data_IF_717448252677
#
_entry.id   IF_717448252677
#
_cell.length_a   1.000
_cell.length_b   1.000
_cell.length_c   1.000
_cell.angle_alpha   90.00
_cell.angle_beta   90.00
_cell.angle_gamma   90.00
#
_symmetry.space_group_name_H-M   'P 1'
#
loop_
_entity.id
_entity.type
_entity.pdbx_description
1 polymer ?
#
# COMPACT_ATOMS: atom_id res chain seq x y z
N UNK A 1 36.62 14.32 -25.28
CA UNK A 1 36.04 13.62 -24.87
C UNK A 1 34.83 13.05 -24.69
N UNK A 2 34.59 12.23 -25.73
CA UNK A 2 33.03 11.57 -26.44
C UNK A 2 32.25 11.21 -25.88
N UNK A 3 31.10 12.04 -25.71
CA UNK A 3 29.44 11.11 -25.38
C UNK A 3 29.62 9.87 -25.95
N UNK A 4 29.54 9.22 -25.26
CA UNK A 4 29.05 7.53 -26.02
C UNK A 4 27.54 7.83 -25.86
N UNK A 5 26.74 7.98 -27.36
CA UNK A 5 25.82 7.47 -27.14
C UNK A 5 25.72 6.02 -27.19
N UNK A 6 23.98 5.58 -26.93
CA UNK A 6 23.70 4.04 -26.48
C UNK A 6 23.40 3.52 -25.05
N UNK A 7 23.72 4.29 -23.79
CA UNK A 7 23.39 3.90 -22.48
C UNK A 7 22.32 5.21 -22.22
N UNK A 8 21.87 4.02 -22.17
CA UNK A 8 20.03 4.40 -20.97
C UNK A 8 20.57 5.00 -19.50
N UNK A 9 19.68 6.04 -19.01
CA UNK A 9 19.80 7.11 -17.95
C UNK A 9 19.75 6.05 -16.60
N UNK A 10 20.85 6.53 -15.36
CA UNK A 10 20.61 5.43 -14.42
C UNK A 10 19.17 5.04 -14.25
N UNK A 11 18.33 5.88 -14.38
CA UNK A 11 16.77 5.31 -13.71
C UNK A 11 16.19 3.91 -14.67
N UNK A 12 17.11 4.10 -16.03
CA UNK A 12 16.56 3.22 -17.08
C UNK A 12 17.48 1.57 -16.45
N UNK A 13 18.45 1.67 -15.92
CA UNK A 13 19.64 1.12 -15.23
C UNK A 13 18.84 0.21 -14.03
N UNK A 14 18.53 1.11 -13.05
CA UNK A 14 18.03 0.64 -11.91
C UNK A 14 16.90 -0.01 -12.25
N UNK A 15 15.78 0.47 -13.27
CA UNK A 15 14.39 0.07 -13.13
C UNK A 15 14.85 -1.17 -13.96
N UNK A 16 15.46 -1.50 -15.28
CA UNK A 16 16.01 -3.14 -15.50
C UNK A 16 16.43 -3.74 -15.11
N UNK A 17 17.44 -3.45 -13.74
CA UNK A 17 17.93 -4.53 -12.54
C UNK A 17 16.92 -4.97 -11.77
N UNK A 18 16.14 -3.94 -11.83
CA UNK A 18 14.44 -4.56 -10.42
C UNK A 18 13.87 -5.45 -11.64
N UNK A 19 13.30 -5.07 -12.71
CA UNK A 19 12.87 -5.97 -13.83
C UNK A 19 13.64 -7.48 -13.84
N UNK A 20 15.09 -7.17 -14.28
CA UNK A 20 15.91 -8.41 -14.18
C UNK A 20 15.65 -9.19 -12.95
N UNK A 21 16.11 -8.63 -12.01
CA UNK A 21 15.74 -9.48 -10.00
C UNK A 21 14.54 -10.21 -9.94
N UNK A 22 13.53 -9.37 -10.19
CA UNK A 22 12.62 -9.96 -10.28
C UNK A 22 11.89 -11.36 -10.62
N UNK A 23 12.10 -11.18 -12.06
CA UNK A 23 12.03 -12.35 -12.58
C UNK A 23 12.98 -13.64 -12.47
N UNK A 24 14.27 -13.24 -12.15
CA UNK A 24 15.42 -14.41 -11.88
C UNK A 24 14.62 -14.89 -10.80
N UNK A 25 13.92 -14.25 -9.39
CA UNK A 25 13.65 -14.45 -8.26
C UNK A 25 12.60 -15.79 -8.95
N UNK A 26 11.26 -15.24 -9.51
CA UNK A 26 10.53 -15.44 -9.40
C UNK A 26 10.67 -16.78 -10.53
N UNK A 27 11.39 -17.02 -11.26
CA UNK A 27 11.67 -18.51 -11.99
C UNK A 27 12.61 -19.42 -11.23
N UNK A 28 13.83 -18.56 -10.59
CA UNK A 28 14.84 -19.40 -10.03
C UNK A 28 13.85 -20.37 -8.89
N UNK A 29 12.73 -19.94 -8.09
CA UNK A 29 12.15 -20.36 -6.96
C UNK A 29 10.73 -21.14 -7.59
N UNK A 30 10.85 -21.10 -8.93
CA UNK A 30 9.47 -22.09 -9.35
C UNK A 30 7.80 -21.34 -9.18
N UNK A 31 7.63 -19.69 -8.78
CA UNK A 31 6.66 -19.06 -8.76
C UNK A 31 5.94 -18.63 -10.13
N UNK A 32 4.82 -18.84 -10.09
CA UNK A 32 4.24 -18.89 -11.72
C UNK A 32 3.59 -17.49 -11.31
N UNK A 33 3.25 -17.01 -10.21
CA UNK A 33 1.98 -15.88 -10.23
C UNK A 33 2.17 -15.36 -8.60
N UNK A 34 2.13 -13.99 -8.59
CA UNK A 34 2.76 -12.87 -7.61
C UNK A 34 1.60 -12.41 -7.25
N UNK A 35 1.05 -11.68 -5.71
CA UNK A 35 0.28 -11.04 -5.50
C UNK A 35 0.94 -9.81 -4.75
N UNK A 36 0.30 -8.75 -5.05
CA UNK A 36 0.34 -7.20 -4.93
C UNK A 36 -0.47 -6.64 -4.24
N UNK A 37 -0.30 -5.93 -2.95
CA UNK A 37 -1.08 -4.87 -2.12
C UNK A 37 -1.08 -3.55 -2.62
N UNK A 38 -2.21 -3.53 -3.32
CA UNK A 38 -2.21 -2.07 -4.16
C UNK A 38 -2.59 -0.88 -2.91
N UNK A 39 -2.15 -0.14 -2.66
CA UNK A 39 -2.28 1.18 -1.55
C UNK A 39 -3.17 2.16 -2.19
N UNK A 40 -2.77 2.44 -3.65
CA UNK A 40 -3.22 3.71 -4.61
C UNK A 40 -1.82 4.61 -4.20
N UNK A 41 -0.81 4.26 -3.46
CA UNK A 41 0.38 4.46 -3.94
C UNK A 41 1.72 4.28 -4.54
N UNK A 42 2.14 5.59 -4.93
CA UNK A 42 3.61 5.36 -6.09
C UNK A 42 4.69 4.27 -5.56
N UNK A 43 4.64 3.64 -4.46
CA UNK A 43 5.64 2.24 -3.99
C UNK A 43 5.09 1.23 -4.24
N UNK A 44 3.90 0.89 -4.20
CA UNK A 44 3.11 0.07 -4.71
C UNK A 44 2.71 -0.05 -6.36
N UNK A 45 2.62 0.52 -7.01
CA UNK A 45 2.35 1.00 -8.05
C UNK A 45 3.55 0.53 -9.07
N UNK A 46 4.80 1.33 -8.62
CA UNK A 46 6.14 0.79 -9.50
C UNK A 46 6.08 -0.69 -8.71
N UNK A 47 6.06 -1.18 -7.98
CA UNK A 47 6.15 -2.57 -7.58
C UNK A 47 5.55 -3.57 -8.78
N UNK A 48 4.20 -2.95 -8.86
CA UNK A 48 3.21 -3.74 -9.64
C UNK A 48 3.91 -3.29 -11.24
N UNK A 49 4.09 -2.53 -11.89
CA UNK A 49 4.36 -1.90 -13.19
C UNK A 49 5.95 -3.55 -13.42
N UNK A 50 6.57 -3.25 -12.39
CA UNK A 50 8.31 -4.36 -12.43
C UNK A 50 7.71 -5.44 -12.72
N UNK A 51 6.07 -6.05 -11.28
CA UNK A 51 6.32 -7.15 -11.46
C UNK A 51 5.44 -7.51 -13.22
N UNK A 52 4.69 -6.82 -13.64
CA UNK A 52 3.94 -7.16 -15.02
C UNK A 52 5.02 -7.01 -15.88
N UNK A 53 6.26 -6.12 -15.76
CA UNK A 53 7.15 -6.68 -17.20
C UNK A 53 7.94 -7.40 -16.58
N UNK A 54 8.65 -7.90 -14.96
CA UNK A 54 9.18 -9.26 -15.45
C UNK A 54 8.50 -10.80 -15.64
N UNK A 55 6.86 -10.69 -15.50
CA UNK A 55 6.24 -11.99 -15.47
C UNK A 55 5.55 -11.89 -16.24
N UNK A 56 4.87 -10.80 -16.76
CA UNK A 56 3.45 -10.81 -17.58
C UNK A 56 2.53 -10.52 -16.85
N UNK A 57 1.43 -9.88 -17.55
CA UNK A 57 0.61 -9.19 -16.62
C UNK A 57 -0.20 -10.30 -15.97
N UNK A 58 -0.61 -11.17 -17.00
CA UNK A 58 -1.38 -12.56 -16.57
C UNK A 58 -1.26 -13.10 -15.55
N UNK A 59 0.10 -13.02 -15.00
CA UNK A 59 0.81 -13.34 -13.86
C UNK A 59 0.91 -12.64 -12.49
N UNK A 60 0.25 -11.69 -12.63
CA UNK A 60 -0.03 -10.80 -11.79
C UNK A 60 -1.47 -10.75 -10.89
N UNK A 61 -1.40 -10.45 -9.86
CA UNK A 61 -2.72 -9.95 -9.30
C UNK A 61 -2.48 -9.06 -8.25
N UNK A 62 -3.27 -7.71 -8.45
CA UNK A 62 -3.59 -6.39 -7.26
C UNK A 62 -4.56 -7.40 -5.96
N UNK A 63 -4.01 -7.03 -4.92
CA UNK A 63 -5.02 -6.89 -3.78
C UNK A 63 -5.51 -5.93 -3.26
N UNK A 64 -6.63 -5.31 -3.47
CA UNK A 64 -6.54 -3.83 -2.84
C UNK A 64 -7.77 -4.13 -1.38
N UNK A 65 -7.06 -3.81 -0.51
CA UNK A 65 -7.79 -3.90 1.27
C UNK A 65 -8.47 -2.74 1.77
N UNK A 66 -9.52 -1.92 1.41
CA UNK A 66 -9.89 -0.92 1.61
C UNK A 66 -10.44 -1.11 3.17
N UNK A 67 -10.09 0.02 4.09
CA UNK A 67 -10.38 0.39 5.31
C UNK A 67 -11.71 1.40 5.69
N UNK A 68 -12.21 1.77 6.64
CA UNK A 68 -13.13 2.92 7.05
C UNK A 68 -12.36 4.23 6.92
N UNK A 69 -10.67 4.36 6.82
CA UNK A 69 -9.57 5.44 6.64
C UNK A 69 -9.58 5.98 5.15
N UNK A 70 -10.11 4.62 4.32
CA UNK A 70 -8.91 4.84 3.16
C UNK A 70 -10.40 5.85 2.01
N UNK A 71 -9.11 6.62 1.25
CA UNK A 71 -9.91 7.62 0.78
C UNK A 71 -10.16 7.42 -0.07
N UNK A 72 -11.10 8.32 -1.24
CA UNK A 72 -12.08 7.82 -2.14
C UNK A 72 -10.48 7.90 -3.65
N UNK A 73 -9.46 8.79 -3.03
CA UNK A 73 -8.20 8.77 -4.12
C UNK A 73 -7.80 7.70 -4.12
N UNK A 74 -7.40 7.32 -3.43
CA UNK A 74 -6.33 6.12 -3.05
C UNK A 74 -7.33 4.80 -3.66
N UNK A 75 -8.56 4.65 -3.74
CA UNK A 75 -9.31 3.84 -4.40
C UNK A 75 -9.42 3.81 -5.83
N UNK A 76 -9.59 5.16 -6.34
CA UNK A 76 -9.63 5.72 -7.58
C UNK A 76 -8.21 5.46 -8.24
N UNK A 77 -7.02 6.00 -7.77
CA UNK A 77 -5.63 5.42 -8.38
C UNK A 77 -5.59 4.08 -8.42
N UNK A 78 -5.74 2.84 -7.05
CA UNK A 78 -5.40 1.74 -7.35
C UNK A 78 -6.27 1.19 -8.54
N UNK A 79 -7.24 1.72 -8.73
CA UNK A 79 -8.72 1.39 -10.08
C UNK A 79 -8.17 1.48 -11.21
N UNK A 80 -7.35 2.93 -11.45
CA UNK A 80 -6.47 3.06 -12.69
C UNK A 80 -5.41 2.27 -12.97
N UNK A 81 -4.57 1.99 -11.98
CA UNK A 81 -3.28 1.38 -12.01
C UNK A 81 -3.94 -0.03 -12.51
N UNK A 82 -4.68 -0.84 -12.20
CA UNK A 82 -4.74 -2.50 -12.46
C UNK A 82 -5.91 -1.82 -14.13
N UNK A 83 -6.18 -1.16 -14.50
CA UNK A 83 -6.81 -0.64 -15.74
C UNK A 83 -5.37 -0.55 -16.74
N UNK A 84 -4.57 0.23 -16.44
CA UNK A 84 -3.13 0.60 -17.33
C UNK A 84 -2.80 -0.72 -17.21
N UNK A 85 -2.49 -1.46 -16.13
CA UNK A 85 -1.11 -2.31 -16.19
C UNK A 85 -1.83 -3.94 -16.75
N UNK A 86 -3.18 -3.88 -16.98
CA UNK A 86 -4.14 -4.77 -17.54
C UNK A 86 -4.04 -6.21 -16.68
N UNK A 87 -4.14 -5.68 -15.50
CA UNK A 87 -4.12 -7.45 -13.68
C UNK A 87 -4.90 -7.02 -13.46
N UNK A 88 -5.62 -8.46 -13.07
CA UNK A 88 -6.51 -8.83 -12.18
C UNK A 88 -6.20 -8.00 -10.68
N UNK A 89 -7.80 -7.86 -10.08
CA UNK A 89 -7.46 -6.53 -9.31
C UNK A 89 -8.58 -7.96 -8.26
N UNK A 90 -8.26 -7.89 -6.85
CA UNK A 90 -9.02 -8.57 -5.91
C UNK A 90 -9.01 -7.44 -4.86
N UNK A 91 -10.66 -7.22 -4.74
CA UNK A 91 -10.99 -6.34 -3.65
C UNK A 91 -11.41 -6.78 -2.28
N UNK A 92 -11.03 -6.84 -0.92
CA UNK A 92 -11.11 -7.51 0.26
C UNK A 92 -11.35 -6.06 1.50
N UNK A 93 -12.16 -5.97 1.61
CA UNK A 93 -12.66 -5.02 2.52
C UNK A 93 -12.40 -5.38 4.30
N UNK A 94 -11.14 -4.48 4.87
CA UNK A 94 -11.02 -5.19 5.88
C UNK A 94 -11.86 -4.66 7.31
N UNK A 95 -12.48 -3.82 7.09
CA UNK A 95 -13.60 -3.29 8.28
C UNK A 95 -13.89 -4.05 9.67
N UNK A 96 -14.64 -5.42 9.19
CA UNK A 96 -14.76 -6.13 9.85
C UNK A 96 -13.53 -6.78 11.22
N UNK A 97 -12.61 -7.50 9.95
CA UNK A 97 -11.04 -7.89 10.67
C UNK A 97 -11.10 -6.38 11.33
N UNK A 98 -10.28 -5.40 11.25
CA UNK A 98 -10.17 -4.33 12.20
C UNK A 98 -11.07 -4.03 13.36
N UNK A 99 -12.73 -3.88 12.95
CA UNK A 99 -13.59 -4.15 14.53
C UNK A 99 -12.93 -5.38 15.34
N UNK A 100 -13.15 -6.25 14.98
CA UNK A 100 -13.13 -7.37 15.93
C UNK A 100 -11.45 -7.50 16.20
N UNK A 101 -10.43 -7.17 15.98
CA UNK A 101 -9.14 -6.21 16.61
C UNK A 101 -9.30 -5.40 17.78
N UNK A 102 -9.94 -3.88 17.13
CA UNK A 102 -10.37 -3.29 18.46
C UNK A 102 -11.25 -3.67 19.68
N UNK A 103 -12.10 -4.65 19.61
CA UNK A 103 -13.00 -5.16 20.43
C UNK A 103 -12.32 -6.24 20.75
N UNK A 104 -11.20 -7.15 20.48
CA UNK A 104 -10.38 -8.14 21.53
C UNK A 104 -9.69 -7.84 21.90
N UNK A 105 -9.09 -6.60 21.56
CA UNK A 105 -7.86 -5.72 22.60
C UNK A 105 -8.37 -4.89 23.70
N UNK A 106 -9.86 -4.51 23.55
CA UNK A 106 -10.48 -3.34 24.31
C UNK A 106 -9.74 -3.44 25.78
N UNK A 107 -9.95 -4.35 26.33
CA UNK A 107 -9.65 -4.52 27.64
C UNK A 107 -7.92 -4.22 28.08
N UNK A 108 -6.94 -4.37 27.21
CA UNK A 108 -5.31 -4.43 27.42
C UNK A 108 -4.86 -2.98 26.71
N UNK A 109 -5.83 -2.49 26.24
CA UNK A 109 -5.32 -0.96 25.58
C UNK A 109 -6.83 0.34 25.73
N UNK A 110 -7.40 0.33 26.56
CA UNK A 110 -8.30 0.53 27.25
C UNK A 110 -7.55 1.74 27.98
N UNK A 111 -7.23 3.27 27.09
CA UNK A 111 -7.22 4.53 27.94
C UNK A 111 -8.71 4.97 28.20
N UNK A 112 -8.89 5.06 29.45
CA UNK A 112 -9.75 5.93 30.73
C UNK A 112 -9.71 6.99 29.36
N UNK A 113 -11.18 7.58 29.12
CA UNK A 113 -11.06 9.21 28.60
C UNK A 113 -10.56 10.24 29.50
N UNK A 114 -9.77 10.84 29.06
CA UNK A 114 -8.68 12.17 29.85
C UNK A 114 -9.89 12.93 30.26
N UNK A 115 -9.98 12.75 31.82
CA UNK A 115 -11.04 13.26 32.69
C UNK A 115 -10.91 14.84 32.34
N UNK A 116 -12.72 15.27 31.82
CA UNK A 116 -12.37 16.72 31.78
C UNK A 116 -11.13 17.51 32.49
N UNK A 117 -10.82 18.77 32.20
CA UNK A 117 -10.01 19.39 32.80
C UNK A 117 -10.77 20.16 34.07
N UNK A 118 -10.09 20.03 35.43
CA UNK A 118 -10.30 20.58 36.38
C UNK A 118 -10.75 21.98 36.00
N UNK A 119 -12.64 22.38 36.09
CA UNK A 119 -12.76 23.52 36.14
C UNK A 119 -12.26 24.23 37.88
N UNK A 120 -11.28 25.00 37.51
CA UNK A 120 -10.75 25.79 38.75
C UNK A 120 -11.72 26.10 39.29
N UNK A 121 -12.94 25.71 40.85
CA UNK A 121 -13.89 26.42 41.17
C UNK A 121 -13.57 27.99 41.12
N UNK A 122 -14.58 28.50 40.78
CA UNK A 122 -14.85 30.18 40.68
C UNK A 122 -14.22 30.04 42.09
N UNK A 123 -13.31 30.82 42.65
CA UNK A 123 -13.39 31.71 43.81
C UNK A 123 -14.36 32.55 43.78
N UNK A 124 -15.44 32.23 44.27
CA UNK A 124 -16.16 33.29 45.19
C UNK A 124 -16.07 34.38 46.06
N UNK A 125 -15.47 35.26 45.35
CA UNK A 125 -15.31 36.82 46.27
C UNK A 125 -16.47 37.12 47.04
N UNK A 126 -16.55 36.58 48.30
CA UNK A 126 -17.29 37.07 49.00
C UNK A 126 -16.29 38.65 49.44
N UNK A 127 -18.01 39.12 49.61
CA UNK A 127 -17.67 40.68 50.55
C UNK A 127 -16.73 42.08 50.07
#
# INVERSE_FOLDING_TARGET
MARRGGEGGFEEEVYKALVLGTRDYAVKNDFKQVVIGLSGGVDSALVAAIAVDAIGKENVAGIFMPSPYTSKESREDAYELYKNLGIKIIEVAINKIFETYLETLKSEFYTPPVPPPLVRGGVGGGN
#
